data_IF_198000044666
#
_entry.id   IF_198000044666
#
_cell.length_a   1.000
_cell.length_b   1.000
_cell.length_c   1.000
_cell.angle_alpha   90.00
_cell.angle_beta   90.00
_cell.angle_gamma   90.00
#
_symmetry.space_group_name_H-M   'P 1'
#
loop_
_entity.id
_entity.type
_entity.pdbx_description
1 polymer ?
#
# COMPACT_ATOMS: atom_id res chain seq x y z
N UNK A 1 -9.60 34.69 17.92
CA UNK A 1 -9.95 34.37 17.04
C UNK A 1 -9.17 33.29 16.07
N UNK A 2 -9.39 31.95 16.23
CA UNK A 2 -8.54 31.32 15.28
C UNK A 2 -9.15 29.76 16.16
N UNK A 3 -10.55 29.00 15.70
CA UNK A 3 -10.82 27.95 16.23
C UNK A 3 -12.58 27.75 15.36
N UNK A 4 -12.45 27.63 13.98
CA UNK A 4 -13.46 27.31 13.20
C UNK A 4 -13.33 27.06 12.09
N UNK A 5 -12.04 26.11 11.47
CA UNK A 5 -11.70 26.15 10.35
C UNK A 5 -11.65 24.41 9.90
N UNK A 6 -11.85 23.14 10.85
CA UNK A 6 -11.60 21.96 10.96
C UNK A 6 -13.21 21.37 10.83
N UNK A 7 -14.11 21.71 11.43
CA UNK A 7 -15.88 21.81 10.89
C UNK A 7 -15.98 21.62 9.61
N UNK A 8 -15.57 22.86 9.15
CA UNK A 8 -16.22 23.04 7.57
C UNK A 8 -16.02 22.04 5.91
N UNK A 9 -15.47 20.44 6.28
CA UNK A 9 -14.89 19.45 5.45
C UNK A 9 -15.83 18.23 5.99
N UNK A 10 -16.47 18.49 6.85
CA UNK A 10 -17.01 16.41 6.69
C UNK A 10 -18.17 16.73 5.96
N UNK A 11 -17.82 16.35 5.39
CA UNK A 11 -18.55 15.47 3.67
C UNK A 11 -19.38 13.99 4.18
N UNK A 12 -20.12 14.46 3.71
CA UNK A 12 -21.16 13.36 3.96
C UNK A 12 -20.76 11.52 2.83
N UNK A 13 -20.26 10.68 3.62
CA UNK A 13 -20.30 9.63 3.14
C UNK A 13 -21.62 8.78 3.35
N UNK A 14 -21.82 7.99 2.20
CA UNK A 14 -22.48 6.72 2.38
C UNK A 14 -22.27 5.61 1.67
N UNK A 15 -22.35 4.30 3.04
CA UNK A 15 -21.75 3.21 2.27
C UNK A 15 -23.22 2.87 2.06
N UNK A 16 -23.10 1.62 0.79
CA UNK A 16 -23.81 0.66 0.42
C UNK A 16 -23.92 -0.58 0.38
N UNK A 17 -24.74 -1.53 0.85
CA UNK A 17 -24.59 -3.00 0.96
C UNK A 17 -24.27 -3.58 1.97
N UNK A 18 -24.27 -2.25 3.53
CA UNK A 18 -24.22 -3.29 4.88
C UNK A 18 -24.86 -3.92 5.12
N UNK A 19 -24.64 -5.17 5.52
CA UNK A 19 -25.34 -6.09 5.94
C UNK A 19 -26.52 -5.77 6.92
N UNK A 20 -27.53 -6.27 7.02
CA UNK A 20 -28.63 -5.61 8.01
C UNK A 20 -28.92 -5.82 9.40
N UNK A 21 -27.46 -7.65 9.64
CA UNK A 21 -27.79 -7.74 11.07
C UNK A 21 -26.25 -7.19 11.37
N UNK A 22 -25.36 -6.55 10.28
CA UNK A 22 -24.10 -6.39 11.10
C UNK A 22 -24.48 -4.61 11.81
N UNK A 23 -25.81 -3.87 10.76
CA UNK A 23 -25.71 -2.48 11.01
C UNK A 23 -26.81 -2.46 12.00
N UNK A 24 -27.43 -3.42 12.64
CA UNK A 24 -27.99 -3.65 13.70
C UNK A 24 -27.41 -3.84 15.35
N UNK A 25 -26.21 -4.63 14.97
CA UNK A 25 -25.40 -4.90 16.10
C UNK A 25 -24.49 -3.51 16.23
N UNK A 26 -23.77 -3.08 15.10
CA UNK A 26 -23.39 -1.76 15.52
C UNK A 26 -24.38 -0.55 16.17
N UNK A 27 -25.91 -0.46 15.77
CA UNK A 27 -26.36 0.25 16.62
C UNK A 27 -26.80 0.01 18.09
N UNK A 28 -27.06 -1.47 18.40
CA UNK A 28 -27.01 -1.97 19.55
C UNK A 28 -25.72 -1.29 20.31
N UNK A 29 -24.40 -1.71 19.87
CA UNK A 29 -22.95 -1.46 20.64
C UNK A 29 -23.33 0.03 20.80
N UNK A 30 -23.79 1.18 19.83
CA UNK A 30 -23.63 2.19 20.09
C UNK A 30 -24.12 2.90 21.20
N UNK A 31 -25.93 2.45 21.47
CA UNK A 31 -26.47 2.50 22.56
C UNK A 31 -26.09 2.00 24.36
N UNK A 32 -25.43 1.28 24.03
CA UNK A 32 -25.20 -0.22 25.11
C UNK A 32 -24.01 1.41 25.24
N UNK A 33 -22.87 1.33 24.54
CA UNK A 33 -21.44 2.30 25.14
C UNK A 33 -22.09 3.91 25.05
N UNK A 34 -23.12 5.22 25.01
CA UNK A 34 -23.31 5.76 24.94
C UNK A 34 -22.58 6.83 23.85
N UNK A 35 -22.41 6.27 22.80
CA UNK A 35 -21.91 6.43 21.32
C UNK A 35 -22.58 6.82 19.91
N UNK A 36 -21.65 7.73 19.16
CA UNK A 36 -22.62 7.63 17.74
C UNK A 36 -23.01 6.56 16.97
N UNK A 37 -23.37 5.78 16.25
CA UNK A 37 -23.08 4.75 15.14
C UNK A 37 -22.09 5.07 14.46
N UNK A 38 -21.99 6.58 14.30
CA UNK A 38 -20.45 7.00 12.87
C UNK A 38 -19.52 6.62 14.06
N UNK A 39 -19.46 7.12 15.04
CA UNK A 39 -18.09 6.69 16.15
C UNK A 39 -17.56 5.28 16.04
N UNK A 40 -18.52 4.40 16.36
CA UNK A 40 -19.02 2.92 16.44
C UNK A 40 -17.97 2.17 15.15
N UNK A 41 -18.81 2.38 13.95
CA UNK A 41 -18.67 2.30 12.72
C UNK A 41 -16.82 3.05 12.27
N UNK A 42 -16.66 4.27 12.73
CA UNK A 42 -15.13 4.56 11.94
C UNK A 42 -14.42 4.25 13.29
N UNK A 43 -14.70 3.83 14.43
CA UNK A 43 -13.53 2.84 15.23
C UNK A 43 -13.50 1.62 14.56
N UNK A 44 -14.59 0.68 14.36
CA UNK A 44 -14.59 -0.93 13.85
C UNK A 44 -13.99 -0.65 12.49
N UNK A 45 -13.89 0.41 11.59
CA UNK A 45 -13.50 0.65 10.15
C UNK A 45 -11.83 0.71 10.71
N UNK A 46 -11.37 2.01 11.56
CA UNK A 46 -9.71 2.68 11.96
C UNK A 46 -9.46 1.15 12.79
N UNK A 47 -10.05 0.35 13.27
CA UNK A 47 -9.20 -0.60 13.62
C UNK A 47 -9.25 -1.74 12.50
N UNK A 48 -10.10 -2.43 12.12
CA UNK A 48 -9.86 -3.00 10.79
C UNK A 48 -8.84 -2.49 10.05
N UNK A 49 -9.07 -1.25 9.14
CA UNK A 49 -7.88 -0.65 8.47
C UNK A 49 -6.98 -0.64 8.83
N UNK A 50 -6.66 -0.34 10.34
CA UNK A 50 -5.44 -0.10 11.30
C UNK A 50 -5.08 -1.23 11.35
N UNK A 51 -5.60 -3.07 11.77
CA UNK A 51 -5.22 -3.92 11.63
C UNK A 51 -4.83 -4.65 10.17
N UNK A 52 -5.04 -4.21 9.24
CA UNK A 52 -4.37 -3.99 7.83
C UNK A 52 -3.45 -2.85 7.76
N UNK A 53 -3.47 -2.45 8.41
CA UNK A 53 -1.81 -1.37 8.28
C UNK A 53 -0.88 -1.23 9.43
N UNK A 54 -1.62 -1.01 10.86
CA UNK A 54 -0.55 -1.74 11.98
C UNK A 54 0.00 -2.94 12.07
N UNK A 55 -0.60 -3.81 11.43
CA UNK A 55 0.27 -4.72 11.27
C UNK A 55 1.20 -5.10 10.68
N UNK A 56 2.21 -3.71 10.59
CA UNK A 56 3.75 -3.63 10.50
C UNK A 56 3.98 -1.86 10.80
N UNK A 57 3.06 -1.00 11.26
CA UNK A 57 3.50 0.71 11.91
C UNK A 57 3.67 0.17 13.03
N UNK A 58 3.80 -0.44 13.47
CA UNK A 58 4.03 -1.32 14.74
C UNK A 58 5.27 -2.31 15.03
N UNK A 59 6.20 -2.14 14.53
CA UNK A 59 7.65 -3.30 14.59
C UNK A 59 8.50 -2.14 15.00
N UNK A 60 7.99 -0.50 14.99
CA UNK A 60 9.46 0.60 15.70
C UNK A 60 9.43 0.58 17.13
N UNK A 61 7.67 0.74 17.66
CA UNK A 61 7.74 0.76 18.92
C UNK A 61 6.05 0.06 19.55
N UNK A 62 5.48 -0.80 19.30
CA UNK A 62 5.11 -2.01 19.54
C UNK A 62 4.71 -3.38 19.26
N UNK A 63 6.32 -3.70 18.68
CA UNK A 63 6.69 -4.91 19.14
C UNK A 63 6.58 -5.96 20.64
N UNK A 64 5.76 -5.12 20.92
CA UNK A 64 4.71 -6.47 22.17
C UNK A 64 3.40 -6.60 21.35
N UNK A 65 2.86 -6.01 20.45
CA UNK A 65 1.53 -5.92 20.06
C UNK A 65 1.23 -6.39 18.74
N UNK A 66 1.51 -5.73 17.61
CA UNK A 66 1.35 -5.63 16.26
C UNK A 66 2.36 -6.64 15.28
N UNK A 67 1.88 -7.01 14.17
CA UNK A 67 2.67 -8.49 13.52
C UNK A 67 1.99 -8.36 11.92
N UNK A 68 2.91 -8.57 11.36
CA UNK A 68 3.19 -8.57 9.88
C UNK A 68 2.69 -7.77 8.29
N UNK A 69 1.77 -6.78 8.69
CA UNK A 69 1.34 -6.64 7.23
C UNK A 69 1.60 -5.41 6.74
N UNK A 70 1.62 -4.58 7.49
CA UNK A 70 2.00 -2.67 7.12
C UNK A 70 3.65 -2.72 6.92
N UNK A 71 4.04 -3.42 6.46
CA UNK A 71 5.93 -3.58 6.32
C UNK A 71 5.99 -2.53 5.04
N UNK A 72 4.87 -2.41 3.86
CA UNK A 72 4.47 -1.84 2.96
C UNK A 72 4.28 -0.35 3.50
N UNK A 73 3.74 0.09 4.72
CA UNK A 73 3.49 1.39 5.31
C UNK A 73 4.51 2.01 5.89
N UNK A 74 5.65 0.88 6.83
CA UNK A 74 6.53 1.47 6.85
C UNK A 74 7.72 1.73 5.75
N UNK A 75 7.52 0.55 4.36
CA UNK A 75 8.35 0.95 3.93
C UNK A 75 7.65 2.43 2.85
N UNK A 76 6.62 2.59 2.42
CA UNK A 76 5.99 3.90 1.97
C UNK A 76 6.48 4.94 2.48
N UNK A 77 6.54 4.79 4.04
CA UNK A 77 7.33 6.17 4.74
C UNK A 77 8.64 6.27 5.20
N UNK A 78 9.31 5.28 5.51
CA UNK A 78 11.15 5.41 4.86
C UNK A 78 11.35 6.05 3.27
N UNK A 79 10.52 5.48 2.49
CA UNK A 79 10.39 5.67 0.79
C UNK A 79 10.07 7.79 0.94
N UNK A 80 9.27 7.97 1.69
CA UNK A 80 9.28 9.63 2.09
C UNK A 80 10.90 10.11 2.80
N UNK A 81 11.59 9.41 2.84
CA UNK A 81 12.98 9.69 3.73
C UNK A 81 14.21 9.35 3.45
N UNK A 82 13.90 8.37 2.73
CA UNK A 82 15.41 8.00 1.17
C UNK A 82 14.46 8.53 0.04
N UNK A 83 14.82 9.39 -0.74
CA UNK A 83 14.11 10.02 -1.87
C UNK A 83 14.01 9.00 -3.20
N UNK A 84 12.95 8.47 -2.71
CA UNK A 84 12.78 7.16 -3.82
C UNK A 84 10.81 7.64 -4.27
N UNK A 85 11.15 7.52 -5.89
CA UNK A 85 10.35 7.98 -6.44
C UNK A 85 9.00 6.71 -6.33
N UNK A 86 7.83 6.82 -6.43
CA UNK A 86 7.15 5.99 -6.09
C UNK A 86 5.86 6.29 -7.32
N UNK A 87 5.43 4.94 -8.05
CA UNK A 87 4.71 4.89 -9.25
C UNK A 87 3.98 3.68 -9.09
N UNK A 88 2.50 4.30 -9.08
CA UNK A 88 1.15 3.79 -8.83
C UNK A 88 -0.16 3.71 -9.28
N UNK A 89 -0.61 2.67 -9.43
CA UNK A 89 -2.32 2.89 -9.98
C UNK A 89 -2.35 2.76 -11.37
N UNK A 90 -1.63 2.45 -11.92
CA UNK A 90 -1.67 2.02 -13.31
C UNK A 90 -1.82 0.74 -13.91
N UNK A 91 -2.75 0.65 -14.92
CA UNK A 91 -3.07 -0.64 -15.59
C UNK A 91 -1.76 -1.39 -16.06
N UNK A 92 -1.32 -0.75 -17.20
CA UNK A 92 -0.06 -1.72 -17.74
C UNK A 92 1.37 -0.50 -17.70
N UNK A 93 2.55 -0.79 -17.60
CA UNK A 93 3.31 -0.19 -17.64
C UNK A 93 4.80 -1.05 -18.36
N UNK A 94 5.48 -0.50 -19.27
CA UNK A 94 6.33 -0.69 -19.44
C UNK A 94 7.85 0.43 -19.47
N UNK A 95 8.72 -0.39 -18.77
CA UNK A 95 10.03 0.86 -18.38
C UNK A 95 10.81 0.20 -19.18
N UNK A 96 12.30 0.93 -19.72
CA UNK A 96 13.32 0.97 -20.00
C UNK A 96 13.99 0.97 -19.09
N UNK A 97 15.54 0.60 -19.20
CA UNK A 97 17.08 0.85 -18.94
C UNK A 97 17.34 2.35 -18.76
N UNK A 98 17.14 3.30 -19.44
CA UNK A 98 17.35 4.83 -19.81
C UNK A 98 16.32 5.54 -18.82
N UNK A 99 15.09 5.01 -19.38
CA UNK A 99 14.36 5.73 -18.30
C UNK A 99 14.26 5.81 -16.51
N UNK A 100 14.66 4.80 -16.18
CA UNK A 100 15.11 4.26 -14.63
C UNK A 100 16.67 4.87 -14.27
N UNK A 101 17.62 5.46 -15.41
CA UNK A 101 18.54 5.74 -15.00
C UNK A 101 18.41 7.39 -15.03
N UNK A 102 17.46 8.19 -16.37
CA UNK A 102 17.33 9.27 -16.26
C UNK A 102 16.61 9.96 -14.55
N UNK A 103 16.03 9.05 -14.21
CA UNK A 103 15.41 9.69 -13.03
C UNK A 103 16.05 9.61 -11.63
N UNK A 104 17.35 8.84 -12.00
CA UNK A 104 19.02 9.02 -11.13
C UNK A 104 18.65 8.80 -9.62
N UNK A 105 17.36 8.09 -9.00
CA UNK A 105 16.80 8.18 -8.02
C UNK A 105 16.10 6.13 -7.81
N UNK A 106 15.62 5.81 -6.80
CA UNK A 106 15.39 5.06 -6.37
C UNK A 106 13.96 4.41 -6.70
N UNK A 107 13.39 3.91 -7.46
CA UNK A 107 12.06 3.97 -7.62
C UNK A 107 11.34 2.56 -7.14
N UNK A 108 9.91 2.75 -6.72
CA UNK A 108 8.81 1.69 -5.92
C UNK A 108 7.85 1.95 -6.94
N UNK A 109 7.34 0.45 -7.42
CA UNK A 109 6.34 0.54 -8.52
C UNK A 109 5.49 -0.47 -7.91
N UNK A 110 3.48 0.12 -7.96
CA UNK A 110 2.80 -0.34 -6.66
C UNK A 110 1.47 -0.84 -7.37
N UNK A 111 0.93 -1.51 -7.58
CA UNK A 111 -0.54 -1.91 -7.90
C UNK A 111 -0.78 -1.38 -9.23
N UNK A 112 -0.10 -2.13 -10.23
CA UNK A 112 0.45 -2.13 -11.39
C UNK A 112 0.37 -3.75 -12.27
N UNK A 113 -1.44 -3.97 -12.66
CA UNK A 113 -1.72 -5.28 -13.34
C UNK A 113 -0.58 -5.81 -14.29
N UNK A 114 0.14 -5.17 -15.07
CA UNK A 114 0.89 -5.66 -15.65
C UNK A 114 2.28 -4.56 -15.81
N UNK A 115 3.17 -5.17 -15.17
CA UNK A 115 4.87 -4.26 -15.59
C UNK A 115 5.34 -5.25 -16.01
N UNK A 116 6.07 -4.70 -17.29
CA UNK A 116 7.54 -5.18 -17.95
C UNK A 116 8.72 -4.23 -17.68
N UNK A 117 9.67 -4.99 -17.28
CA UNK A 117 11.36 -4.26 -16.76
C UNK A 117 12.06 -4.78 -18.12
N UNK A 118 12.37 -4.09 -18.98
CA UNK A 118 13.39 -4.17 -19.55
C UNK A 118 14.57 -3.38 -19.56
N UNK A 119 15.40 -3.91 -18.45
CA UNK A 119 15.90 -3.38 -17.80
C UNK A 119 17.27 -4.25 -17.58
N UNK A 120 18.49 -4.03 -17.03
CA UNK A 120 19.87 -4.49 -16.94
C UNK A 120 19.87 -4.43 -15.48
N UNK A 121 20.87 -5.20 -14.84
CA UNK A 121 21.45 -5.65 -13.67
C UNK A 121 21.95 -4.12 -12.91
N UNK A 122 22.48 -3.11 -13.57
CA UNK A 122 22.82 -2.05 -12.78
C UNK A 122 21.38 -1.18 -12.65
N UNK A 123 20.39 -1.39 -13.63
CA UNK A 123 19.24 -0.53 -13.87
C UNK A 123 18.35 -1.25 -12.35
N UNK A 124 18.65 -2.59 -12.43
CA UNK A 124 17.76 -3.45 -11.20
C UNK A 124 18.32 -2.57 -9.70
N UNK A 125 19.42 -1.96 -9.57
CA UNK A 125 20.01 -1.58 -8.36
C UNK A 125 18.68 -0.50 -8.03
N UNK A 126 18.41 0.61 -9.05
CA UNK A 126 17.31 1.29 -8.83
C UNK A 126 15.97 0.96 -8.55
N UNK A 127 15.60 -0.67 -8.82
CA UNK A 127 14.22 -0.65 -8.03
C UNK A 127 14.45 -0.89 -6.72
N UNK A 128 13.99 0.11 -6.12
CA UNK A 128 13.66 -0.18 -4.19
C UNK A 128 13.00 -1.68 -4.16
N UNK A 129 12.02 -1.52 -4.75
CA UNK A 129 10.73 -2.21 -4.83
C UNK A 129 9.21 -2.51 -5.28
N UNK A 130 8.78 -3.75 -5.74
CA UNK A 130 7.69 -4.05 -6.90
C UNK A 130 6.69 -4.88 -5.75
N UNK A 131 5.42 -3.90 -5.76
CA UNK A 131 4.61 -4.41 -4.62
C UNK A 131 3.22 -4.30 -5.35
N UNK A 132 2.18 -5.61 -5.59
CA UNK A 132 1.50 -5.70 -5.33
C UNK A 132 0.67 -5.67 -7.12
N UNK A 133 2.34 -6.97 -8.31
CA UNK A 133 1.88 -6.90 -9.27
C UNK A 133 1.23 -8.41 -10.35
N UNK A 134 0.36 -7.96 -10.91
CA UNK A 134 -0.30 -9.73 -11.05
C UNK A 134 0.53 -10.22 -12.50
N UNK A 135 0.90 -9.24 -13.18
CA UNK A 135 2.18 -10.20 -14.19
C UNK A 135 3.23 -8.69 -13.85
N UNK A 136 4.12 -9.73 -14.02
CA UNK A 136 5.39 -8.97 -13.83
C UNK A 136 6.85 -10.11 -15.42
N UNK A 137 7.38 -8.92 -16.02
CA UNK A 137 8.20 -9.36 -17.06
C UNK A 137 9.25 -8.79 -16.88
N UNK A 138 9.95 -9.19 -17.18
CA UNK A 138 11.57 -9.46 -17.06
C UNK A 138 12.67 -9.90 -18.67
N UNK A 139 13.41 -9.06 -18.53
CA UNK A 139 14.73 -10.38 -19.61
C UNK A 139 15.07 -11.14 -18.91
N UNK A 140 15.52 -12.27 -19.84
CA UNK A 140 16.28 -13.59 -19.35
C UNK A 140 17.62 -13.24 -18.46
N UNK A 141 18.16 -12.58 -18.61
CA UNK A 141 19.24 -11.93 -18.57
C UNK A 141 19.22 -11.51 -16.82
N UNK A 142 17.90 -11.04 -16.22
CA UNK A 142 17.77 -10.97 -14.58
C UNK A 142 17.86 -12.28 -13.94
N UNK A 143 18.87 -11.95 -12.79
CA UNK A 143 18.67 -12.91 -11.74
C UNK A 143 17.33 -13.07 -11.09
N UNK A 144 16.83 -14.05 -11.53
CA UNK A 144 14.91 -14.23 -10.54
C UNK A 144 14.81 -13.47 -9.27
N UNK A 145 16.24 -14.45 -8.40
CA UNK A 145 16.41 -14.49 -6.99
C UNK A 145 16.53 -13.49 -6.38
N UNK A 146 17.79 -12.72 -6.95
CA UNK A 146 17.74 -11.20 -5.82
C UNK A 146 16.61 -10.29 -6.70
N UNK A 147 16.13 -10.40 -8.04
CA UNK A 147 14.68 -9.56 -7.71
C UNK A 147 13.28 -10.14 -7.46
N UNK A 148 13.04 -11.15 -6.76
CA UNK A 148 12.33 -11.39 -5.42
C UNK A 148 12.53 -11.50 -4.36
N UNK A 149 13.74 -10.87 -4.02
CA UNK A 149 13.80 -9.89 -2.46
C UNK A 149 13.30 -8.70 -3.01
N UNK A 150 13.39 -8.40 -3.90
CA UNK A 150 12.67 -6.98 -4.08
C UNK A 150 11.32 -6.37 -4.20
N UNK A 151 10.17 -8.30 -4.20
CA UNK A 151 8.91 -8.38 -4.64
C UNK A 151 7.85 -8.50 -3.56
N UNK A 152 6.89 -7.69 -3.74
CA UNK A 152 6.03 -8.40 -2.42
C UNK A 152 4.90 -8.23 -2.98
N UNK A 153 3.85 -9.33 -3.31
CA UNK A 153 2.49 -9.41 -3.53
C UNK A 153 2.67 -9.75 -5.41
N UNK A 154 3.58 -10.79 -5.39
CA UNK A 154 3.46 -10.49 -7.28
C UNK A 154 2.94 -11.82 -7.75
N UNK A 155 2.14 -12.01 -8.49
CA UNK A 155 1.07 -13.42 -8.65
C UNK A 155 1.91 -14.11 -9.44
N UNK A 156 2.73 -13.26 -10.88
CA UNK A 156 3.06 -14.27 -11.74
C UNK A 156 4.49 -13.60 -12.10
N UNK A 157 5.60 -14.66 -12.61
CA UNK A 157 7.08 -13.79 -12.95
C UNK A 157 6.99 -14.54 -14.67
N UNK A 158 7.19 -13.67 -15.66
CA UNK A 158 7.02 -14.73 -16.63
C UNK A 158 8.70 -13.79 -17.25
N UNK A 159 9.27 -14.39 -18.04
CA UNK A 159 10.69 -13.84 -19.05
C UNK A 159 10.22 -13.40 -20.56
N UNK A 160 10.69 -12.25 -20.76
CA UNK A 160 11.50 -12.48 -22.59
C UNK A 160 12.42 -12.82 -22.75
N UNK A 161 12.72 -13.12 -23.70
CA UNK A 161 14.08 -13.79 -24.15
C UNK A 161 14.77 -12.68 -24.69
#
# INVERSE_FOLDING_TARGET
MSSNEDEKNKKTVTIRGVDKSIYERAVMTARETGRTVGEIVNQALSSFLGLTSKATNAVTQVVQGVKETGKSFVQGFEDAKKDVVVISDVQELSVTRDEILQVGKPISFRNIKKLTLNIDQEALNYVDSIIGVDELVIPSTINKIILLQKCKFVKKISTIS
#
